data_IF_615297563282
#
_entry.id   IF_615297563282
#
_cell.length_a   1.000
_cell.length_b   1.000
_cell.length_c   1.000
_cell.angle_alpha   90.00
_cell.angle_beta   90.00
_cell.angle_gamma   90.00
#
_symmetry.space_group_name_H-M   'P 1'
#
loop_
_entity.id
_entity.type
_entity.pdbx_description
1 polymer ?
#
# COMPACT_ATOMS: atom_id res chain seq x y z
N UNK A 1 -25.27 -17.72 -12.00
CA UNK A 1 -24.14 -17.62 -10.95
C UNK A 1 -24.61 -17.41 -9.36
N UNK A 2 -24.30 -18.07 -8.59
CA UNK A 2 -24.09 -17.73 -6.90
C UNK A 2 -22.74 -16.74 -6.71
N UNK A 3 -23.17 -15.60 -5.93
CA UNK A 3 -22.69 -14.60 -5.17
C UNK A 3 -22.32 -15.25 -4.07
N UNK A 4 -20.75 -15.63 -4.14
CA UNK A 4 -20.35 -16.53 -3.14
C UNK A 4 -19.16 -15.01 -2.08
N UNK A 5 -19.99 -15.14 -0.80
CA UNK A 5 -19.15 -14.00 -0.30
C UNK A 5 -17.85 -14.66 0.60
N UNK A 6 -16.68 -14.18 0.38
CA UNK A 6 -15.25 -14.29 0.81
C UNK A 6 -15.16 -13.45 2.45
N UNK A 7 -15.58 -12.19 2.52
CA UNK A 7 -15.34 -11.52 3.67
C UNK A 7 -16.03 -10.38 4.09
N UNK A 8 -16.22 -9.88 5.17
CA UNK A 8 -16.61 -8.73 5.67
C UNK A 8 -15.96 -8.01 6.04
N UNK A 9 -15.53 -6.80 6.10
CA UNK A 9 -14.81 -5.83 6.32
C UNK A 9 -15.30 -4.98 7.27
N UNK A 10 -15.03 -4.12 8.23
CA UNK A 10 -15.87 -3.79 9.19
C UNK A 10 -15.19 -1.92 9.14
N UNK A 11 -15.28 -1.16 8.51
CA UNK A 11 -14.73 0.49 8.45
C UNK A 11 -15.42 1.24 10.00
N UNK A 12 -14.93 2.08 10.33
CA UNK A 12 -15.19 3.26 11.31
C UNK A 12 -16.24 4.44 10.87
N UNK A 13 -16.83 4.08 9.69
CA UNK A 13 -17.56 5.30 9.49
C UNK A 13 -18.10 6.18 9.58
N UNK A 14 -18.25 7.55 9.30
CA UNK A 14 -18.71 8.83 9.93
C UNK A 14 -19.58 8.71 11.05
N UNK A 15 -21.14 6.94 10.99
CA UNK A 15 -22.02 7.47 11.92
C UNK A 15 -21.51 6.42 13.24
N UNK A 16 -22.22 6.89 14.31
CA UNK A 16 -21.81 5.63 15.45
C UNK A 16 -21.76 4.43 15.52
N UNK A 17 -21.63 3.61 14.28
CA UNK A 17 -21.93 2.45 13.66
C UNK A 17 -21.13 1.75 12.85
N UNK A 18 -20.37 1.47 13.09
CA UNK A 18 -19.21 0.34 11.96
C UNK A 18 -20.04 0.12 10.95
N UNK A 19 -19.94 -0.05 9.81
CA UNK A 19 -20.35 -0.27 8.48
C UNK A 19 -19.27 -1.54 8.35
N UNK A 20 -19.93 -2.44 7.42
CA UNK A 20 -19.94 -3.47 7.19
C UNK A 20 -19.31 -3.63 5.52
N UNK A 21 -18.78 -3.73 4.62
CA UNK A 21 -18.28 -3.99 3.64
C UNK A 21 -18.08 -5.34 3.34
N UNK A 22 -18.95 -5.90 2.12
CA UNK A 22 -19.01 -7.36 1.79
C UNK A 22 -18.60 -7.73 0.42
N UNK A 23 -17.08 -7.96 0.56
CA UNK A 23 -16.21 -8.64 -0.64
C UNK A 23 -16.78 -10.08 -1.03
N UNK A 24 -16.67 -9.88 -2.08
CA UNK A 24 -17.10 -11.38 -2.88
C UNK A 24 -15.55 -12.18 -3.27
N UNK A 25 -15.66 -13.39 -3.38
CA UNK A 25 -14.22 -14.09 -4.37
C UNK A 25 -13.62 -13.65 -5.29
N UNK A 26 -14.98 -13.21 -6.29
CA UNK A 26 -14.70 -12.40 -7.38
C UNK A 26 -14.31 -11.21 -7.38
N UNK A 27 -14.50 -10.35 -6.46
CA UNK A 27 -13.95 -8.70 -5.98
C UNK A 27 -12.61 -8.84 -5.81
N UNK A 28 -12.22 -9.44 -4.98
CA UNK A 28 -11.47 -10.07 -4.56
C UNK A 28 -10.01 -10.67 -5.73
N UNK A 29 -10.40 -11.62 -6.53
CA UNK A 29 -9.56 -12.16 -7.47
C UNK A 29 -9.40 -10.70 -8.64
N UNK A 30 -10.48 -10.23 -8.98
CA UNK A 30 -10.34 -8.80 -10.37
C UNK A 30 -9.31 -8.02 -9.89
N UNK A 31 -9.16 -7.66 -8.43
CA UNK A 31 -8.28 -6.64 -8.07
C UNK A 31 -6.65 -7.52 -7.65
N UNK A 32 -6.97 -8.45 -6.93
CA UNK A 32 -5.00 -9.35 -7.26
C UNK A 32 -4.27 -9.31 -8.50
N UNK A 33 -5.27 -9.74 -9.28
CA UNK A 33 -4.93 -9.53 -11.26
C UNK A 33 -4.40 -7.65 -11.03
N UNK A 34 -5.19 -6.86 -11.31
CA UNK A 34 -4.88 -5.61 -11.22
C UNK A 34 -3.80 -4.78 -10.83
N UNK A 35 -3.80 -5.21 -9.25
CA UNK A 35 -2.89 -4.85 -8.40
C UNK A 35 -1.37 -5.58 -8.76
N UNK A 36 -1.27 -7.10 -9.23
CA UNK A 36 -0.20 -7.31 -9.02
C UNK A 36 0.35 -6.74 -10.61
N UNK A 37 -0.69 -6.49 -11.93
CA UNK A 37 -0.05 -5.85 -13.27
C UNK A 37 0.24 -4.26 -12.58
N UNK A 38 -0.44 -3.26 -11.81
CA UNK A 38 0.12 -2.04 -11.98
C UNK A 38 1.49 -1.89 -10.64
N UNK A 39 1.30 -2.74 -9.79
CA UNK A 39 2.26 -2.52 -8.77
C UNK A 39 3.85 -3.76 -9.00
N UNK A 40 3.92 -4.20 -10.00
CA UNK A 40 4.73 -5.56 -11.06
C UNK A 40 4.98 -6.25 -9.51
N UNK A 41 3.89 -6.58 -9.20
CA UNK A 41 4.19 -8.29 -8.09
C UNK A 41 4.96 -9.23 -9.14
N UNK A 42 5.20 -9.71 -7.97
CA UNK A 42 6.12 -10.87 -8.93
C UNK A 42 6.17 -12.29 -7.40
N UNK A 43 6.47 -13.72 -8.13
CA UNK A 43 6.17 -14.63 -7.27
C UNK A 43 7.75 -14.77 -6.79
N UNK A 44 8.71 -14.00 -6.70
CA UNK A 44 9.92 -14.13 -6.49
C UNK A 44 10.20 -12.87 -5.14
N UNK A 45 9.39 -11.96 -5.44
CA UNK A 45 9.23 -11.33 -3.96
C UNK A 45 9.03 -11.70 -2.24
N UNK A 46 10.36 -11.03 -1.79
CA UNK A 46 9.79 -11.67 -0.23
C UNK A 46 9.16 -10.32 0.10
N UNK A 47 8.32 -10.07 0.63
CA UNK A 47 7.07 -9.25 1.30
C UNK A 47 7.17 -8.69 2.48
N UNK A 48 7.36 -7.94 3.43
CA UNK A 48 7.47 -7.71 4.96
C UNK A 48 5.71 -7.00 4.93
N UNK A 49 5.40 -7.90 5.69
CA UNK A 49 4.24 -7.47 6.17
C UNK A 49 4.00 -6.89 7.91
N UNK A 50 4.18 -5.42 7.79
CA UNK A 50 3.96 -5.37 9.55
C UNK A 50 2.79 -4.54 9.74
N UNK A 51 1.71 -4.06 8.89
CA UNK A 51 0.63 -3.72 9.34
C UNK A 51 -0.71 -4.93 9.81
N UNK A 52 -2.10 -4.24 10.35
CA UNK A 52 -2.49 -5.12 10.75
C UNK A 52 -3.63 -5.88 9.68
N UNK A 53 -3.12 -7.31 9.67
CA UNK A 53 -4.02 -7.92 8.76
C UNK A 53 -5.56 -7.70 8.86
N UNK A 54 -6.15 -7.26 9.73
CA UNK A 54 -7.78 -6.63 9.82
C UNK A 54 -8.13 -5.49 9.28
N UNK A 55 -6.99 -5.02 8.43
CA UNK A 55 -6.98 -4.01 7.52
C UNK A 55 -7.16 -3.96 5.80
N UNK A 56 -8.16 -3.77 5.16
CA UNK A 56 -8.35 -4.27 4.08
C UNK A 56 -6.78 -4.00 3.31
N UNK A 57 -5.63 -2.75 3.29
CA UNK A 57 -4.86 -2.59 2.23
C UNK A 57 -3.86 -3.88 2.66
N UNK A 58 -3.91 -4.01 3.95
CA UNK A 58 -2.38 -4.53 4.30
C UNK A 58 -2.79 -6.72 3.82
N UNK A 59 -4.09 -6.86 4.02
CA UNK A 59 -4.80 -8.28 4.17
C UNK A 59 -5.09 -8.38 2.34
N UNK A 60 -5.53 -7.66 1.98
CA UNK A 60 -5.94 -7.62 0.41
C UNK A 60 -5.55 -6.88 -0.53
N UNK A 61 -4.86 -6.39 -0.64
CA UNK A 61 -4.04 -5.07 -1.69
C UNK A 61 -2.60 -5.86 -1.48
N UNK A 62 -1.78 -6.49 -0.35
CA UNK A 62 -0.75 -6.60 -0.12
C UNK A 62 -0.64 -8.56 -0.03
N UNK A 63 -1.19 -8.95 1.30
CA UNK A 63 -1.27 -10.38 1.61
C UNK A 63 -1.31 -11.14 0.64
N UNK A 64 -3.19 -10.86 0.19
CA UNK A 64 -4.00 -11.57 -0.45
C UNK A 64 -3.08 -12.43 -2.05
N UNK A 65 -2.72 -11.12 -2.94
CA UNK A 65 -1.85 -10.98 -4.20
C UNK A 65 -0.47 -11.38 -3.63
N UNK A 66 0.56 -11.53 -3.20
CA UNK A 66 1.54 -12.60 -2.51
C UNK A 66 0.74 -13.56 -2.41
N UNK A 67 0.01 -14.58 -1.53
CA UNK A 67 -0.08 -15.68 -1.33
C UNK A 67 -1.07 -16.08 -2.53
N UNK A 68 -1.38 -15.58 -3.70
CA UNK A 68 -2.18 -15.65 -5.16
C UNK A 68 -0.64 -16.07 -5.21
N UNK A 69 0.06 -15.60 -5.70
CA UNK A 69 1.41 -15.11 -6.73
C UNK A 69 2.47 -16.41 -6.14
N UNK A 70 1.73 -17.13 -4.76
CA UNK A 70 3.27 -17.41 -4.42
C UNK A 70 4.74 -16.96 -3.87
N UNK A 71 4.60 -15.68 -3.64
CA UNK A 71 5.60 -15.30 -2.82
C UNK A 71 5.99 -15.33 -1.79
N UNK A 72 6.94 -15.10 -0.84
CA UNK A 72 7.70 -15.57 0.46
C UNK A 72 7.12 -14.13 1.54
N UNK A 73 6.62 -14.79 2.43
CA UNK A 73 6.02 -13.83 3.41
C UNK A 73 6.61 -13.50 4.64
N UNK A 74 7.14 -12.21 5.16
CA UNK A 74 7.85 -12.33 6.25
C UNK A 74 6.93 -11.24 7.55
N UNK A 75 6.48 -11.86 8.20
CA UNK A 75 5.53 -11.43 9.37
C UNK A 75 5.81 -10.47 10.22
N UNK A 76 5.90 -8.93 10.95
CA UNK A 76 5.75 -8.87 12.15
C UNK A 76 4.65 -8.19 13.06
N UNK A 77 4.40 -7.74 13.92
CA UNK A 77 3.49 -7.66 14.76
C UNK A 77 2.94 -6.29 14.56
N UNK A 78 4.11 -5.35 14.63
CA UNK A 78 3.83 -4.05 14.73
C UNK A 78 5.27 -3.41 13.64
N UNK A 79 5.17 -2.42 12.73
CA UNK A 79 5.89 -1.85 12.40
C UNK A 79 7.03 -0.86 13.58
N UNK A 80 7.54 -1.49 13.74
CA UNK A 80 8.91 -0.61 14.89
C UNK A 80 9.50 -0.31 14.16
N UNK A 81 10.55 0.65 14.08
CA UNK A 81 11.80 0.94 13.10
C UNK A 81 12.67 0.26 12.64
N UNK A 82 12.82 -0.45 14.43
CA UNK A 82 14.54 -0.73 14.55
C UNK A 82 13.81 -2.66 13.91
N UNK A 83 12.45 -3.30 14.09
CA UNK A 83 12.29 -3.93 13.82
C UNK A 83 12.27 -4.60 12.12
N UNK A 84 11.37 -3.29 11.69
CA UNK A 84 11.10 -3.50 10.38
C UNK A 84 12.65 -3.57 9.40
N UNK A 85 13.53 -2.73 9.89
CA UNK A 85 14.77 -2.52 9.32
C UNK A 85 15.78 -3.69 9.35
N UNK A 86 15.46 -4.70 10.54
CA UNK A 86 16.20 -5.78 10.64
C UNK A 86 16.02 -7.19 9.62
N UNK A 87 14.57 -6.76 10.10
CA UNK A 87 13.73 -7.61 9.21
C UNK A 87 13.96 -7.86 7.67
N UNK A 88 14.07 -6.55 6.84
CA UNK A 88 13.92 -6.18 5.79
C UNK A 88 15.81 -6.63 5.56
N UNK A 89 16.94 -6.46 6.02
CA UNK A 89 18.38 -7.03 6.15
C UNK A 89 18.22 -8.74 6.16
N UNK A 90 17.77 -8.87 7.26
CA UNK A 90 17.64 -10.49 7.90
C UNK A 90 17.20 -11.15 6.50
N UNK A 91 15.82 -11.01 6.40
CA UNK A 91 15.55 -12.13 5.34
C UNK A 91 15.56 -11.33 3.60
N UNK A 92 16.00 -10.37 3.67
CA UNK A 92 15.99 -9.84 2.40
C UNK A 92 15.38 -9.25 1.74
N UNK A 93 14.02 -8.39 2.45
CA UNK A 93 12.97 -8.55 1.78
C UNK A 93 12.88 -7.96 0.40
N UNK A 94 12.11 -7.82 -0.35
CA UNK A 94 12.24 -7.11 -1.75
C UNK A 94 11.13 -6.04 -1.71
N UNK A 95 10.23 -6.20 -1.14
CA UNK A 95 9.41 -5.37 -1.05
C UNK A 95 8.31 -4.64 0.04
N UNK A 96 8.27 -3.91 0.18
CA UNK A 96 7.45 -3.01 1.85
C UNK A 96 6.64 -2.07 1.55
N UNK A 97 4.92 -2.54 2.06
CA UNK A 97 4.28 -1.45 2.01
C UNK A 97 3.71 -1.04 3.32
N UNK A 98 4.20 0.63 3.32
CA UNK A 98 3.77 1.15 4.67
C UNK A 98 3.07 2.60 4.21
N UNK A 99 2.24 3.25 5.20
CA UNK A 99 1.37 4.74 5.12
C UNK A 99 3.28 5.68 5.00
N UNK A 100 2.60 6.60 5.18
CA UNK A 100 3.97 7.61 5.41
C UNK A 100 4.40 8.17 6.57
N UNK A 101 3.51 7.70 7.61
CA UNK A 101 4.26 8.01 8.83
C UNK A 101 5.08 7.07 9.13
N UNK A 102 5.16 5.93 8.90
CA UNK A 102 5.73 4.53 8.82
C UNK A 102 7.15 4.57 8.34
N UNK A 103 7.03 5.30 6.87
CA UNK A 103 8.28 5.51 6.15
C UNK A 103 9.23 6.82 6.94
N UNK A 104 8.53 7.60 7.53
CA UNK A 104 9.35 9.08 8.10
C UNK A 104 9.46 8.01 9.36
N UNK A 105 9.50 7.29 9.68
CA UNK A 105 10.20 6.83 10.97
C UNK A 105 10.63 5.56 10.83
N UNK A 106 11.40 5.14 9.53
CA UNK A 106 11.95 4.45 9.19
C UNK A 106 13.38 5.03 9.04
N UNK A 107 12.97 6.28 8.16
CA UNK A 107 13.97 7.50 7.67
C UNK A 107 14.58 7.86 8.43
N UNK A 108 14.11 8.79 10.02
CA UNK A 108 14.55 9.28 11.00
C UNK A 108 15.00 8.19 12.18
N UNK A 109 14.95 6.81 12.02
CA UNK A 109 15.23 5.86 12.83
C UNK A 109 17.11 5.79 12.79
N UNK A 110 17.72 5.94 14.44
CA UNK A 110 19.07 5.78 14.20
C UNK A 110 19.69 4.80 13.77
N UNK A 111 18.96 3.83 13.57
CA UNK A 111 19.09 2.26 12.91
C UNK A 111 19.09 2.33 11.15
N UNK A 112 18.59 3.20 10.88
CA UNK A 112 18.90 3.65 9.13
C UNK A 112 20.18 3.96 8.59
N UNK A 113 20.63 2.63 7.91
CA UNK A 113 21.35 2.04 7.05
C UNK A 113 21.27 1.51 5.72
N UNK A 114 21.16 2.72 4.58
CA UNK A 114 20.68 2.63 3.56
C UNK A 114 21.30 1.36 2.84
N UNK A 115 22.79 1.01 3.26
CA UNK A 115 24.01 -0.01 2.69
C UNK A 115 23.05 -1.51 3.41
N UNK A 116 22.54 -1.78 4.26
CA UNK A 116 21.91 -3.23 5.00
C UNK A 116 20.33 -3.22 3.88
N UNK A 117 19.56 -2.36 3.41
CA UNK A 117 18.72 -2.11 2.61
C UNK A 117 18.98 -2.55 1.27
N UNK A 118 19.40 -3.23 0.52
CA UNK A 118 19.98 -3.17 -0.77
C UNK A 118 19.03 -4.28 -1.50
N UNK A 119 18.05 -5.02 -0.51
CA UNK A 119 17.50 -5.85 -1.07
C UNK A 119 16.01 -5.37 -1.48
N UNK A 120 15.91 -4.36 -0.50
CA UNK A 120 14.12 -3.49 -0.92
C UNK A 120 14.68 -2.94 -2.33
N UNK A 121 13.96 -3.22 -3.03
CA UNK A 121 13.86 -2.77 -4.59
C UNK A 121 12.61 -2.12 -4.94
N UNK A 122 11.29 -2.32 -4.10
CA UNK A 122 10.00 -1.91 -4.41
C UNK A 122 9.72 -1.27 -2.95
N UNK A 123 9.22 -0.28 -2.74
CA UNK A 123 8.71 0.60 -1.61
C UNK A 123 7.10 1.12 -2.48
N UNK A 124 6.51 0.75 -1.57
CA UNK A 124 4.64 1.08 -1.63
C UNK A 124 4.47 1.85 -0.48
N UNK A 125 3.69 3.40 -0.79
CA UNK A 125 3.16 3.90 0.26
C UNK A 125 1.82 4.20 -0.26
N UNK A 126 0.51 4.67 0.98
CA UNK A 126 -0.74 4.79 0.41
C UNK A 126 -1.99 5.35 2.02
N UNK A 127 -3.14 5.40 1.89
CA UNK A 127 -3.48 5.79 2.56
C UNK A 127 -3.63 7.26 3.06
N UNK A 128 -2.27 8.09 3.11
CA UNK A 128 -2.12 9.36 3.46
C UNK A 128 -0.73 10.21 2.33
N UNK A 129 -1.33 11.49 2.12
CA UNK A 129 -0.41 11.96 1.07
C UNK A 129 1.11 11.76 1.49
N UNK A 130 2.43 11.68 0.84
CA UNK A 130 3.67 11.81 1.04
C UNK A 130 3.86 12.77 0.97
N UNK A 131 4.68 13.32 1.58
CA UNK A 131 5.64 15.12 1.61
C UNK A 131 6.86 14.64 0.45
N UNK A 132 6.82 15.34 -0.17
CA UNK A 132 7.09 15.23 -1.43
C UNK A 132 8.90 15.56 -1.20
N UNK A 133 9.48 16.14 0.21
CA UNK A 133 10.49 16.07 0.42
C UNK A 133 11.10 15.17 1.24
N UNK A 134 10.03 14.54 1.61
CA UNK A 134 10.46 12.87 2.66
C UNK A 134 11.06 11.58 1.06
N UNK A 135 10.15 11.72 -0.06
CA UNK A 135 9.84 10.70 -1.20
C UNK A 135 11.59 11.36 -1.77
N UNK A 136 11.64 12.52 -1.89
CA UNK A 136 13.52 12.86 -2.73
C UNK A 136 14.47 12.63 -1.48
N UNK A 137 14.23 12.74 0.03
CA UNK A 137 15.40 12.41 0.33
C UNK A 137 15.38 10.74 0.84
N UNK A 138 14.38 10.15 0.62
CA UNK A 138 14.11 8.14 0.53
C UNK A 138 14.82 7.49 -0.83
N UNK A 139 14.90 8.82 -2.03
CA UNK A 139 15.34 8.03 -2.91
C UNK A 139 17.05 8.81 -3.23
N UNK A 140 17.63 9.72 -2.91
CA UNK A 140 18.27 10.28 -2.49
C UNK A 140 19.51 8.90 -1.95
N UNK A 141 18.81 8.81 -0.65
CA UNK A 141 19.53 7.74 0.56
C UNK A 141 19.47 6.19 -0.22
N UNK A 142 18.42 5.93 -1.36
CA UNK A 142 17.74 4.56 -1.53
C UNK A 142 18.17 4.21 -3.27
N UNK A 143 18.63 5.17 -4.16
CA UNK A 143 18.00 5.11 -5.72
C UNK A 143 18.40 4.40 -6.19
N UNK A 144 18.28 3.10 -5.88
CA UNK A 144 17.46 1.77 -6.29
C UNK A 144 16.42 1.20 -5.79
N UNK A 145 15.61 2.43 -5.27
CA UNK A 145 14.13 2.10 -4.83
C UNK A 145 13.48 2.55 -6.20
N UNK A 146 12.23 1.73 -6.20
CA UNK A 146 11.35 2.12 -6.74
C UNK A 146 9.69 2.66 -5.98
N UNK A 147 9.59 3.90 -6.25
CA UNK A 147 8.21 3.86 -5.18
C UNK A 147 6.84 3.82 -6.02
N UNK A 148 6.19 3.13 -5.65
CA UNK A 148 4.92 3.16 -5.78
C UNK A 148 3.79 3.93 -5.02
N UNK A 149 2.62 4.71 -5.16
CA UNK A 149 1.37 5.07 -4.56
C UNK A 149 0.74 4.41 -4.98
N UNK A 150 -0.25 3.89 -3.86
CA UNK A 150 -1.16 3.10 -4.30
C UNK A 150 -2.37 3.56 -3.70
N UNK A 151 -3.83 4.33 -3.98
CA UNK A 151 -5.09 4.51 -3.44
C UNK A 151 -6.09 3.18 -3.96
N UNK A 152 -7.04 3.52 -2.49
CA UNK A 152 -8.02 2.56 -2.82
C UNK A 152 -9.01 2.70 -1.30
N UNK A 153 -10.01 2.04 -1.49
CA UNK A 153 -10.83 2.06 -0.20
C UNK A 153 -11.06 0.22 -0.17
N UNK A 154 -11.51 -0.23 1.07
CA UNK A 154 -12.23 -0.98 1.51
C UNK A 154 -13.13 -1.70 0.61
N UNK A 155 -14.65 -0.79 0.08
CA UNK A 155 -15.49 -0.68 -0.78
C UNK A 155 -15.25 -0.74 -1.99
N UNK A 156 -14.10 -0.57 -2.84
CA UNK A 156 -13.41 -1.13 -3.85
C UNK A 156 -13.14 -2.55 -4.13
N UNK A 157 -12.86 -3.58 -2.93
CA UNK A 157 -11.35 -3.82 -2.93
C UNK A 157 -9.94 -3.56 -2.80
N UNK A 158 -9.45 -3.35 -1.90
CA UNK A 158 -8.64 -2.42 -1.47
C UNK A 158 -7.67 -1.04 -2.66
N UNK A 159 -7.78 -1.85 -3.96
CA UNK A 159 -6.97 -0.75 -5.00
C UNK A 159 -7.48 -0.87 -5.96
N UNK A 160 -7.47 0.77 -6.65
CA UNK A 160 -8.29 1.02 -7.27
C UNK A 160 -7.47 1.95 -8.11
N UNK A 161 -6.34 2.49 -7.88
CA UNK A 161 -5.20 3.44 -9.07
C UNK A 161 -3.60 3.33 -8.42
N UNK A 162 -3.61 3.52 -8.90
CA UNK A 162 -1.45 3.63 -8.37
C UNK A 162 -1.00 4.80 -9.39
N UNK A 163 -0.18 5.05 -8.62
CA UNK A 163 1.13 6.39 -8.74
C UNK A 163 2.44 5.64 -9.60
N UNK A 164 3.03 5.16 -10.47
CA UNK A 164 4.10 4.64 -10.60
C UNK A 164 4.95 5.35 -10.80
N UNK A 165 6.81 4.44 -10.65
CA UNK A 165 7.62 5.36 -9.83
C UNK A 165 8.45 6.22 -10.65
N UNK A 166 8.03 6.34 -11.80
CA UNK A 166 8.49 7.51 -12.82
C UNK A 166 8.07 8.62 -12.66
N UNK A 167 6.41 8.46 -11.90
CA UNK A 167 5.76 9.64 -12.37
C UNK A 167 5.65 10.69 -10.49
N UNK A 168 6.40 9.86 -9.69
CA UNK A 168 6.46 10.18 -8.13
C UNK A 168 6.60 11.83 -8.12
N UNK A 169 7.27 12.79 -8.52
CA UNK A 169 8.08 13.67 -9.06
C UNK A 169 7.11 14.94 -9.30
N UNK A 170 6.80 13.81 -10.64
CA UNK A 170 6.41 14.89 -11.67
C UNK A 170 4.72 15.32 -11.24
N UNK A 171 4.04 14.24 -10.59
CA UNK A 171 2.35 14.13 -10.66
C UNK A 171 1.97 14.09 -8.96
N UNK A 172 2.70 14.13 -7.99
CA UNK A 172 3.07 13.74 -6.93
C UNK A 172 1.77 13.83 -5.98
N UNK A 173 0.30 14.18 -6.44
CA UNK A 173 -1.11 14.84 -5.97
C UNK A 173 -1.67 13.89 -6.94
N UNK A 174 -1.59 13.63 -7.97
CA UNK A 174 -2.65 12.88 -9.09
C UNK A 174 -3.30 11.80 -8.15
N UNK A 175 -2.61 10.88 -7.50
CA UNK A 175 -3.58 9.63 -7.06
C UNK A 175 -4.43 10.41 -6.05
N UNK A 176 -4.24 11.40 -5.16
CA UNK A 176 -4.47 11.92 -4.24
C UNK A 176 -5.61 12.64 -4.42
N UNK A 177 -5.83 13.27 -5.82
CA UNK A 177 -6.79 14.29 -6.54
C UNK A 177 -8.10 13.02 -6.65
N UNK A 178 -7.66 11.86 -6.98
CA UNK A 178 -8.72 10.86 -7.40
C UNK A 178 -9.18 10.83 -6.22
N UNK A 179 -8.55 10.30 -4.59
CA UNK A 179 -9.16 10.23 -3.78
C UNK A 179 -9.77 11.45 -3.16
N UNK A 180 -9.62 12.17 -3.50
CA UNK A 180 -10.64 14.12 -3.17
C UNK A 180 -12.03 13.80 -4.02
N UNK A 181 -12.14 13.28 -5.39
CA UNK A 181 -13.05 13.03 -6.38
C UNK A 181 -13.50 11.37 -6.26
N UNK A 182 -13.11 10.88 -5.25
CA UNK A 182 -13.61 9.55 -5.24
C UNK A 182 -14.57 9.23 -3.73
N UNK A 183 -14.33 10.24 -3.09
CA UNK A 183 -15.07 10.50 -1.45
C UNK A 183 -16.36 10.18 -1.46
N UNK A 184 -16.97 10.07 -0.67
CA UNK A 184 -18.47 9.60 -0.14
C UNK A 184 -19.39 10.93 0.11
N UNK A 185 -18.58 12.41 0.05
CA UNK A 185 -19.44 13.33 0.26
C UNK A 185 -18.64 14.43 -0.51
N UNK A 186 -18.96 14.67 -1.79
CA UNK A 186 -19.24 16.22 -2.52
C UNK A 186 -20.61 15.76 -3.09
N UNK A 187 -21.49 16.84 -3.35
CA UNK A 187 -22.24 17.08 -4.36
C UNK A 187 -21.61 17.73 -5.17
N UNK A 188 -22.02 17.11 -6.73
CA UNK A 188 -21.47 17.67 -8.02
C UNK A 188 -22.43 19.22 -7.81
N UNK A 189 -21.03 20.05 -8.01
CA UNK A 189 -21.29 21.40 -8.98
C UNK A 189 -20.15 21.31 -9.93
N UNK A 190 -21.01 20.49 -11.58
CA UNK A 190 -20.61 21.14 -12.29
C UNK A 190 -20.56 22.86 -12.86
N UNK A 191 -19.48 23.21 -12.52
CA UNK A 191 -19.69 25.08 -13.47
C UNK A 191 -18.53 24.62 -14.93
N UNK A 192 -19.15 24.41 -15.89
CA UNK A 192 -18.51 24.99 -17.03
C UNK A 192 -18.48 26.13 -17.08
N UNK A 193 -17.48 27.04 -16.89
CA UNK A 193 -17.13 27.88 -16.97
C UNK A 193 -15.53 28.37 -17.47
#
# INVERSE_FOLDING_TARGET
MAIIIAQILYTSGTESRPKGVILTHRNLIDQFVSIIMAGEFRSDDVVLHALPLFHSAQLNAFFGPFLYLGATHVLTEKPEPSRVLDLIERYRVTQFFAPPTIWIGLLRSPEFKPKRLRSLTKAVYGAAIMPTQVLKELGSKMPWIRFWNMYGMTEMAPFATSLPPEEQLTRPLSVELFALCAGPHRDYVEDVG
#
